data_IF_284446754453
#
_entry.id   IF_284446754453
#
_cell.length_a   1.000
_cell.length_b   1.000
_cell.length_c   1.000
_cell.angle_alpha   90.00
_cell.angle_beta   90.00
_cell.angle_gamma   90.00
#
_symmetry.space_group_name_H-M   'P 1'
#
loop_
_entity.id
_entity.type
_entity.pdbx_description
1 polymer ?
#
# COMPACT_ATOMS: atom_id res chain seq x y z
N UNK A 1 9.06 1.80 35.12
CA UNK A 1 8.83 1.47 33.87
C UNK A 1 7.36 2.60 33.18
N UNK A 2 7.60 3.05 32.24
CA UNK A 2 6.46 3.98 31.52
C UNK A 2 5.69 2.78 31.06
N UNK A 3 4.48 2.87 31.30
CA UNK A 3 3.09 1.98 30.56
C UNK A 3 3.41 2.34 29.06
N UNK A 4 3.54 0.73 28.67
CA UNK A 4 3.08 1.10 26.78
C UNK A 4 1.78 1.85 26.46
N UNK A 5 1.80 2.98 25.69
CA UNK A 5 1.11 3.96 25.52
C UNK A 5 0.37 3.33 23.94
N UNK A 6 0.62 2.51 23.01
CA UNK A 6 0.10 1.71 22.35
C UNK A 6 -0.58 0.30 21.86
N UNK A 7 -1.42 0.41 21.10
CA UNK A 7 -1.99 -0.66 20.83
C UNK A 7 -1.26 -1.84 19.71
N UNK A 8 0.02 -2.39 20.16
CA UNK A 8 0.63 -3.01 19.98
C UNK A 8 1.39 -4.35 20.45
N UNK A 9 1.06 -5.41 19.47
CA UNK A 9 1.49 -7.25 20.10
C UNK A 9 3.03 -7.33 19.70
N UNK A 10 3.59 -7.41 18.73
CA UNK A 10 5.02 -7.22 18.41
C UNK A 10 5.06 -5.54 17.37
N UNK A 11 6.15 -5.18 17.84
CA UNK A 11 6.96 -3.87 17.04
C UNK A 11 7.56 -3.68 15.88
N UNK A 12 8.04 -5.37 15.62
CA UNK A 12 8.66 -5.51 14.24
C UNK A 12 7.10 -6.19 13.43
N UNK A 13 6.16 -6.50 13.78
CA UNK A 13 5.33 -7.16 12.97
C UNK A 13 4.32 -5.64 12.74
N UNK A 14 4.46 -4.77 13.60
CA UNK A 14 2.91 -3.71 13.10
C UNK A 14 2.46 -3.52 12.10
N UNK A 15 3.50 -3.41 10.78
CA UNK A 15 2.95 -2.87 9.07
C UNK A 15 2.28 -3.89 9.08
N UNK A 16 2.76 -4.97 9.16
CA UNK A 16 2.25 -6.75 8.59
C UNK A 16 0.95 -6.79 9.33
N UNK A 17 1.05 -6.86 10.60
CA UNK A 17 -0.70 -6.57 11.11
C UNK A 17 -1.71 -6.00 10.72
N UNK A 18 -1.10 -4.53 10.57
CA UNK A 18 -1.75 -3.43 10.71
C UNK A 18 -2.55 -3.92 9.04
N UNK A 19 -2.07 -3.87 8.12
CA UNK A 19 -2.24 -4.39 6.59
C UNK A 19 -2.97 -5.92 6.09
N UNK A 20 -2.87 -6.76 6.77
CA UNK A 20 -3.58 -7.58 7.36
C UNK A 20 -4.41 -7.50 8.03
N UNK A 21 -5.10 -6.72 8.90
CA UNK A 21 -6.22 -5.89 9.60
C UNK A 21 -7.09 -5.65 8.52
N UNK A 22 -6.30 -4.42 7.69
CA UNK A 22 -7.42 -4.03 7.07
C UNK A 22 -7.61 -4.55 5.54
N UNK A 23 -7.02 -5.62 5.00
CA UNK A 23 -7.45 -6.37 4.18
C UNK A 23 -8.58 -7.42 4.56
N UNK A 24 -8.54 -7.49 5.95
CA UNK A 24 -9.90 -8.55 6.87
C UNK A 24 -11.24 -7.63 7.03
N UNK A 25 -10.83 -6.50 7.16
CA UNK A 25 -11.47 -5.47 7.39
C UNK A 25 -12.84 -5.07 6.71
N UNK A 26 -11.67 -4.73 5.45
CA UNK A 26 -12.41 -4.13 4.36
C UNK A 26 -12.58 -5.11 2.87
N UNK A 27 -13.71 -5.56 2.93
CA UNK A 27 -14.01 -6.46 2.03
C UNK A 27 -13.64 -5.98 0.27
N UNK A 28 -13.24 -5.13 -0.17
CA UNK A 28 -13.13 -4.06 -1.47
C UNK A 28 -11.58 -4.19 -1.54
N UNK A 29 -10.59 -4.71 -0.46
CA UNK A 29 -9.43 -4.71 -0.69
C UNK A 29 -8.76 -6.11 -0.75
N UNK A 30 -7.66 -6.33 -1.39
CA UNK A 30 -6.95 -7.57 -1.38
C UNK A 30 -5.41 -7.05 -0.88
N UNK A 31 -4.83 -8.39 -0.61
CA UNK A 31 -2.94 -8.00 0.61
C UNK A 31 -2.53 -9.12 -0.38
N UNK A 32 -1.21 -8.49 -1.44
CA UNK A 32 0.04 -9.31 -1.39
C UNK A 32 0.45 -8.99 -0.37
N UNK A 33 0.99 -10.00 0.25
CA UNK A 33 1.65 -10.15 1.96
C UNK A 33 3.11 -10.19 1.68
N UNK A 34 3.76 -10.66 0.35
CA UNK A 34 5.71 -10.64 0.51
C UNK A 34 5.91 -9.42 0.94
N UNK A 35 5.21 -8.55 -0.39
CA UNK A 35 5.91 -6.79 -0.38
C UNK A 35 5.11 -6.18 0.13
N UNK A 36 3.84 -6.42 1.42
CA UNK A 36 3.22 -5.43 1.80
C UNK A 36 2.59 -4.58 0.42
N UNK A 37 1.70 -5.06 -0.26
CA UNK A 37 0.85 -4.35 -1.22
C UNK A 37 -0.52 -4.38 -1.24
N UNK A 38 -1.50 -3.37 -0.73
CA UNK A 38 -2.69 -3.45 -0.57
C UNK A 38 -3.33 -2.99 -1.90
N UNK A 39 -4.10 -3.69 -2.59
CA UNK A 39 -4.91 -3.43 -3.74
C UNK A 39 -6.10 -3.72 -3.90
N UNK A 40 -7.35 -2.81 -4.59
CA UNK A 40 -8.57 -2.92 -5.02
C UNK A 40 -8.87 -4.66 -5.45
N UNK A 41 -9.96 -5.15 -4.94
CA UNK A 41 -10.49 -6.67 -5.40
C UNK A 41 -10.25 -6.90 -6.61
N UNK A 42 -10.81 -5.77 -7.13
CA UNK A 42 -11.10 -5.87 -8.67
C UNK A 42 -10.09 -5.34 -9.76
N UNK A 43 -8.88 -5.22 -8.48
CA UNK A 43 -7.17 -4.56 -9.75
C UNK A 43 -7.35 -5.01 -10.97
N UNK A 44 -7.50 -6.55 -10.95
CA UNK A 44 -7.42 -7.32 -12.47
C UNK A 44 -8.41 -6.79 -13.45
N UNK A 45 -9.56 -6.54 -13.16
CA UNK A 45 -10.09 -6.00 -14.21
C UNK A 45 -10.71 -4.96 -14.22
N UNK A 46 -9.52 -3.96 -13.41
CA UNK A 46 -9.52 -2.35 -13.22
C UNK A 46 -8.44 -2.34 -14.66
N UNK A 47 -7.70 -3.05 -14.48
CA UNK A 47 -6.39 -2.44 -15.22
C UNK A 47 -6.61 -2.72 -16.89
N UNK A 48 -7.21 -3.84 -17.09
CA UNK A 48 -7.28 -4.24 -18.47
C UNK A 48 -8.81 -2.99 -18.99
N UNK A 49 -9.13 -1.96 -18.10
CA UNK A 49 -10.25 -0.82 -19.05
C UNK A 49 -9.82 0.40 -18.63
N UNK A 50 -8.67 0.77 -17.70
CA UNK A 50 -8.41 1.53 -17.79
C UNK A 50 -6.39 2.04 -17.04
N UNK A 51 -5.89 3.02 -16.97
CA UNK A 51 -4.91 3.25 -16.38
C UNK A 51 -5.15 3.18 -14.91
N UNK A 52 -4.08 2.16 -14.26
CA UNK A 52 -3.78 2.23 -13.15
C UNK A 52 -3.41 3.18 -11.85
N UNK A 53 -3.81 3.85 -11.10
CA UNK A 53 -3.55 4.52 -9.87
C UNK A 53 -2.59 3.79 -9.17
N UNK A 54 -1.45 3.93 -8.88
CA UNK A 54 -0.36 3.59 -7.23
C UNK A 54 -0.14 4.80 -6.91
N UNK A 55 0.42 4.75 -5.05
CA UNK A 55 0.86 5.46 -4.80
C UNK A 55 1.73 4.42 -3.51
N UNK A 56 2.33 5.29 -2.39
CA UNK A 56 3.08 4.29 -1.51
C UNK A 56 3.66 5.30 -0.71
N UNK A 57 4.31 4.94 0.45
CA UNK A 57 5.59 5.77 1.19
C UNK A 57 5.32 4.66 2.44
N UNK A 58 6.26 5.65 3.90
CA UNK A 58 6.15 4.39 5.00
C UNK A 58 4.77 4.84 5.86
N UNK A 59 4.51 3.71 6.20
CA UNK A 59 3.48 3.52 7.38
C UNK A 59 3.65 5.21 8.16
N UNK A 60 2.46 4.80 9.48
CA UNK A 60 2.66 5.84 10.36
C UNK A 60 1.64 7.10 9.88
N UNK A 61 1.37 7.32 8.82
CA UNK A 61 0.49 8.47 8.27
C UNK A 61 -1.10 8.05 7.95
N UNK A 62 -1.71 7.06 8.24
CA UNK A 62 -2.12 6.17 7.92
C UNK A 62 -3.69 7.23 8.60
N UNK A 63 -4.82 7.92 7.40
CA UNK A 63 -5.60 6.54 6.32
C UNK A 63 -4.19 7.09 5.10
N UNK A 64 -3.40 7.93 4.88
CA UNK A 64 -2.56 8.09 4.01
C UNK A 64 -1.51 6.77 3.49
N UNK A 65 -1.35 6.29 2.38
CA UNK A 65 -2.39 5.68 1.09
C UNK A 65 -3.52 4.70 1.11
N UNK A 66 -3.11 4.18 1.81
CA UNK A 66 -4.00 2.65 1.69
C UNK A 66 -5.75 2.98 1.96
N UNK A 67 -6.31 3.72 2.59
CA UNK A 67 -7.75 4.36 3.04
C UNK A 67 -7.86 5.36 1.75
N UNK A 68 -7.11 5.21 0.17
CA UNK A 68 -8.25 5.74 -0.76
C UNK A 68 -7.62 5.29 -1.77
N UNK A 69 -7.63 4.03 -1.54
CA UNK A 69 -8.21 2.68 -2.55
C UNK A 69 -9.56 2.44 -3.00
N UNK A 70 -9.87 2.56 -3.56
CA UNK A 70 -11.05 2.38 -4.23
C UNK A 70 -11.17 2.96 -5.52
N UNK A 71 -12.74 2.97 -5.88
CA UNK A 71 -13.31 3.70 -7.57
C UNK A 71 -13.41 5.36 -7.51
N UNK A 72 -12.36 5.82 -8.18
CA UNK A 72 -11.90 6.76 -8.77
C UNK A 72 -10.75 7.27 -7.80
N UNK A 73 -10.43 6.82 -7.10
CA UNK A 73 -8.85 6.92 -6.42
C UNK A 73 -7.73 5.70 -7.24
N UNK A 74 -7.17 5.28 -5.94
CA UNK A 74 -5.89 4.58 -6.08
C UNK A 74 -6.76 3.51 -6.18
N UNK A 75 -5.66 2.31 -7.26
CA UNK A 75 -5.92 0.87 -7.17
C UNK A 75 -5.38 0.28 -6.66
N UNK A 76 -3.60 0.67 -5.90
CA UNK A 76 -3.22 -0.30 -5.13
C UNK A 76 -2.31 0.99 -3.90
N UNK A 77 -1.63 0.39 -3.08
CA UNK A 77 -0.83 1.06 -2.08
C UNK A 77 0.43 0.27 -1.68
N UNK A 78 1.75 0.58 -1.49
CA UNK A 78 2.70 0.52 -1.90
C UNK A 78 3.39 0.41 0.32
N UNK A 79 2.86 -0.38 1.12
CA UNK A 79 3.30 -0.07 2.65
C UNK A 79 4.33 -0.35 2.99
N UNK A 80 5.39 0.96 3.28
CA UNK A 80 6.88 0.80 3.82
C UNK A 80 6.67 0.31 4.95
N UNK A 81 7.82 0.65 5.57
CA UNK A 81 8.09 0.22 6.75
C UNK A 81 7.40 1.82 7.63
N UNK A 82 7.37 2.09 9.17
CA UNK A 82 7.02 3.19 10.04
C UNK A 82 7.75 4.08 9.80
N UNK A 83 7.55 5.28 9.06
CA UNK A 83 7.80 6.65 8.48
C UNK A 83 9.29 6.19 7.66
N UNK A 84 9.12 4.95 7.03
CA UNK A 84 9.95 4.61 5.83
C UNK A 84 10.08 4.20 4.84
N UNK A 85 10.36 5.02 3.63
CA UNK A 85 10.03 5.12 2.29
C UNK A 85 10.02 3.15 1.93
N UNK A 86 8.73 2.39 0.98
CA UNK A 86 9.11 0.96 0.69
C UNK A 86 9.82 0.88 -0.25
N UNK A 87 10.53 -0.02 -0.45
CA UNK A 87 12.11 -0.61 -1.00
C UNK A 87 11.63 -0.70 -2.62
N UNK A 88 12.52 -0.62 -3.32
CA UNK A 88 12.39 -0.59 -4.95
C UNK A 88 11.94 -1.88 -5.42
N UNK A 89 12.00 -3.02 -4.50
CA UNK A 89 10.96 -4.57 -5.07
C UNK A 89 10.21 -4.83 -4.40
N UNK A 90 9.30 -3.59 -3.05
CA UNK A 90 7.57 -3.37 -2.78
C UNK A 90 7.28 -2.32 -3.87
N UNK A 91 7.98 -1.55 -4.51
CA UNK A 91 7.48 -0.60 -5.27
C UNK A 91 7.20 -1.57 -7.08
N UNK A 92 8.21 -2.33 -7.34
CA UNK A 92 8.22 -3.24 -8.46
C UNK A 92 6.86 -4.39 -8.49
N UNK A 93 7.03 -4.56 -7.21
CA UNK A 93 5.87 -5.53 -7.20
C UNK A 93 4.23 -5.24 -7.63
N UNK A 94 3.91 -3.82 -6.93
CA UNK A 94 2.94 -3.13 -7.27
C UNK A 94 2.74 -2.98 -8.42
N UNK A 95 3.54 -2.30 -9.12
CA UNK A 95 3.40 -1.99 -10.97
C UNK A 95 3.33 -3.18 -11.66
N UNK A 96 3.92 -4.43 -11.16
CA UNK A 96 3.59 -5.78 -12.11
C UNK A 96 2.21 -6.32 -11.64
N UNK A 97 1.76 -5.94 -10.44
CA UNK A 97 0.19 -6.37 -10.11
C UNK A 97 -0.96 -5.46 -10.80
N UNK A 98 -0.44 -4.07 -10.78
CA UNK A 98 -1.51 -2.92 -11.38
C UNK A 98 -1.18 -2.78 -12.65
N UNK A 99 -0.20 -2.58 -13.51
CA UNK A 99 0.04 -2.48 -14.53
C UNK A 99 -0.73 -3.48 -16.14
N UNK A 100 -1.55 -2.57 -16.80
CA UNK A 100 -2.29 -3.61 -17.45
C UNK A 100 -1.86 -2.79 -19.10
N UNK A 101 -2.59 -3.03 -19.99
CA UNK A 101 -2.61 -2.49 -21.70
C UNK A 101 -2.43 -0.86 -21.75
N UNK A 102 -3.06 -0.13 -20.60
CA UNK A 102 -3.46 1.08 -20.75
C UNK A 102 -2.06 1.70 -19.68
N UNK A 103 -1.32 0.92 -19.01
CA UNK A 103 -0.14 1.24 -18.12
C UNK A 103 -0.30 1.44 -17.04
N UNK A 104 -0.01 1.92 -15.76
CA UNK A 104 0.13 2.62 -14.74
C UNK A 104 1.00 4.02 -14.31
N UNK A 105 -0.08 4.94 -13.50
CA UNK A 105 0.66 6.19 -13.67
C UNK A 105 0.73 5.91 -11.59
N UNK A 106 2.13 6.16 -11.47
CA UNK A 106 2.59 5.83 -9.90
C UNK A 106 2.84 7.62 -9.31
N UNK A 107 2.38 7.67 -8.32
CA UNK A 107 1.97 9.11 -7.64
C UNK A 107 3.35 9.22 -6.18
N UNK A 108 4.41 9.91 -6.54
CA UNK A 108 5.20 9.71 -5.52
C UNK A 108 5.51 10.94 -4.56
N UNK A 109 5.47 10.82 -3.21
CA UNK A 109 5.99 12.01 -2.49
C UNK A 109 7.12 13.01 -2.74
N UNK A 110 7.43 14.14 -2.55
CA UNK A 110 8.79 14.62 -2.67
C UNK A 110 9.52 14.82 -1.67
N UNK A 111 10.03 13.69 -1.16
CA UNK A 111 10.89 13.20 -0.10
C UNK A 111 11.77 12.13 -0.60
N UNK A 112 13.44 12.01 -0.55
CA UNK A 112 14.68 11.68 -0.60
C UNK A 112 14.10 9.94 -0.67
N UNK A 113 13.70 9.42 0.21
CA UNK A 113 13.42 7.80 0.24
C UNK A 113 12.27 7.45 -0.46
N UNK A 114 11.43 8.44 -0.77
CA UNK A 114 10.13 8.05 -1.60
C UNK A 114 10.70 8.03 -3.39
N UNK A 115 11.67 9.08 -3.30
CA UNK A 115 12.32 9.57 -5.11
C UNK A 115 13.37 8.57 -5.45
N UNK A 116 13.83 8.21 -4.52
CA UNK A 116 15.06 7.10 -5.12
C UNK A 116 14.89 5.19 -4.77
#
# INVERSE_FOLDING_TARGET
MTKAKQLVKDASHIVADMVEGMALSHPHLVLEPTERVLLHRDYAAIRERQVTLISGGGSGHEPTHAGYIGEGMLTGVVCGGVFASPSTQQVLTAIRLAAGPHGCLVVVKNYTGDRI
#
